data_IF_069627666131
#
_entry.id   IF_069627666131
#
_cell.length_a   1.000
_cell.length_b   1.000
_cell.length_c   1.000
_cell.angle_alpha   90.00
_cell.angle_beta   90.00
_cell.angle_gamma   90.00
#
_symmetry.space_group_name_H-M   'P 1'
#
loop_
_entity.id
_entity.type
_entity.pdbx_description
1 polymer ?
#
# COMPACT_ATOMS: atom_id res chain seq x y z
N UNK A 1 38.57 57.52 56.68
CA UNK A 1 39.08 56.06 56.78
C UNK A 1 37.62 55.34 56.31
N UNK A 2 37.04 54.79 55.11
CA UNK A 2 37.14 54.00 54.63
C UNK A 2 36.68 53.61 53.13
N UNK A 3 37.74 53.16 52.74
CA UNK A 3 37.75 52.51 51.33
C UNK A 3 36.54 51.89 50.65
N UNK A 4 35.78 52.13 49.52
CA UNK A 4 34.97 51.00 49.38
C UNK A 4 35.65 50.15 47.94
N UNK A 5 35.59 49.34 48.59
CA UNK A 5 36.20 48.25 47.93
C UNK A 5 35.54 47.53 46.63
N UNK A 6 35.69 47.68 45.91
CA UNK A 6 35.04 47.37 44.58
C UNK A 6 35.00 46.10 43.97
N UNK A 7 34.14 44.93 44.59
CA UNK A 7 34.11 43.45 44.00
C UNK A 7 34.15 43.39 42.77
N UNK A 8 35.15 42.62 42.06
CA UNK A 8 35.34 42.56 40.73
C UNK A 8 34.98 41.14 40.87
N UNK A 9 33.73 40.77 40.32
CA UNK A 9 33.18 39.41 39.74
C UNK A 9 33.74 38.92 38.62
N UNK A 10 34.50 37.87 38.84
CA UNK A 10 34.66 37.12 37.97
C UNK A 10 33.79 36.50 37.00
N UNK A 11 34.39 36.86 35.81
CA UNK A 11 33.59 36.27 34.40
C UNK A 11 34.09 34.89 34.15
N UNK A 12 33.19 33.88 34.06
CA UNK A 12 32.90 32.67 34.23
C UNK A 12 33.31 32.71 32.05
N UNK A 13 34.30 31.59 32.10
CA UNK A 13 34.55 31.12 30.97
C UNK A 13 33.72 30.67 29.60
N UNK A 14 33.12 31.07 28.57
CA UNK A 14 31.97 30.31 27.86
C UNK A 14 31.85 28.90 27.43
N UNK A 15 31.33 28.22 27.69
CA UNK A 15 30.98 26.70 26.99
C UNK A 15 31.81 26.57 26.06
N UNK A 16 31.97 25.03 25.72
CA UNK A 16 32.67 24.87 24.49
C UNK A 16 32.00 24.39 23.70
N UNK A 17 31.62 24.87 22.44
CA UNK A 17 30.69 24.81 21.01
C UNK A 17 31.03 23.32 21.37
N UNK A 18 29.91 22.81 21.10
CA UNK A 18 29.68 21.05 20.47
C UNK A 18 29.86 21.21 19.59
N UNK A 19 30.49 20.04 18.66
CA UNK A 19 30.55 19.68 17.00
C UNK A 19 29.30 20.04 16.50
N UNK A 20 29.25 20.55 15.43
CA UNK A 20 28.28 20.86 14.31
C UNK A 20 27.99 19.87 14.00
N UNK A 21 26.98 19.65 14.10
CA UNK A 21 26.01 18.43 13.79
C UNK A 21 26.83 17.64 12.79
N UNK A 22 26.91 16.32 13.40
CA UNK A 22 27.58 14.85 12.45
C UNK A 22 26.79 14.90 11.12
N UNK A 23 27.44 15.04 10.06
CA UNK A 23 26.73 14.81 8.63
C UNK A 23 25.81 13.61 9.01
N UNK A 24 24.49 13.42 9.31
CA UNK A 24 23.71 12.34 9.53
C UNK A 24 23.41 12.10 7.81
N UNK A 25 24.27 11.64 7.04
CA UNK A 25 23.55 10.82 6.12
C UNK A 25 22.62 9.79 5.70
N UNK A 26 21.03 10.71 6.21
CA UNK A 26 20.35 9.44 6.23
C UNK A 26 20.28 8.46 5.19
N UNK A 27 20.46 7.08 5.77
CA UNK A 27 20.62 6.15 5.37
C UNK A 27 19.62 5.96 3.96
N UNK A 28 20.27 5.97 3.01
CA UNK A 28 18.55 6.01 1.93
C UNK A 28 17.51 5.01 2.13
N UNK A 29 16.44 5.51 2.23
CA UNK A 29 15.28 4.65 3.01
C UNK A 29 15.09 3.41 2.21
N UNK A 30 15.43 2.50 3.16
CA UNK A 30 15.36 0.96 3.25
C UNK A 30 13.87 0.51 2.35
N UNK A 31 14.14 0.16 1.47
CA UNK A 31 12.97 -0.08 0.66
C UNK A 31 12.43 -1.45 1.51
N UNK A 32 11.52 -1.62 2.11
CA UNK A 32 10.56 -2.74 3.22
C UNK A 32 10.83 -3.75 1.87
N UNK A 33 10.96 -5.27 2.51
CA UNK A 33 10.82 -6.42 1.63
C UNK A 33 9.37 -6.65 1.47
N UNK A 34 9.60 -6.88 0.07
CA UNK A 34 8.69 -7.31 -0.11
C UNK A 34 8.04 -8.40 -0.17
N UNK A 35 6.30 -9.49 -0.05
CA UNK A 35 6.47 -10.45 -0.50
C UNK A 35 6.88 -10.96 -1.89
N UNK A 36 6.57 -10.79 -2.47
CA UNK A 36 6.90 -10.86 -3.68
C UNK A 36 8.06 -10.07 -4.47
N UNK A 37 8.67 -10.38 -5.75
CA UNK A 37 9.65 -9.51 -6.67
C UNK A 37 9.08 -9.69 -7.71
N UNK A 38 9.16 -8.80 -8.76
CA UNK A 38 8.77 -8.43 -10.07
C UNK A 38 9.29 -9.60 -10.55
N UNK A 39 8.73 -9.82 -12.00
CA UNK A 39 9.98 -10.75 -12.78
C UNK A 39 10.88 -10.40 -13.41
N UNK A 40 10.79 -9.21 -13.95
CA UNK A 40 11.21 -8.02 -14.49
C UNK A 40 11.65 -6.50 -13.76
N UNK A 41 12.63 -6.68 -13.03
CA UNK A 41 12.41 -5.45 -11.84
C UNK A 41 13.03 -3.66 -12.76
N UNK A 42 13.34 -3.98 -14.22
CA UNK A 42 13.51 -2.47 -14.56
C UNK A 42 11.97 -2.67 -15.45
N UNK A 43 11.26 -3.27 -15.58
CA UNK A 43 10.14 -3.08 -16.39
C UNK A 43 8.73 -3.44 -15.18
N UNK A 44 9.32 -2.60 -13.74
CA UNK A 44 8.09 -2.95 -13.33
C UNK A 44 8.44 -1.65 -12.22
N UNK A 45 6.93 -1.30 -11.51
CA UNK A 45 7.05 -0.21 -10.63
C UNK A 45 6.56 -0.72 -9.51
N UNK A 46 6.87 -0.28 -8.37
CA UNK A 46 7.10 -0.52 -7.21
C UNK A 46 6.08 0.12 -6.12
N UNK A 47 5.39 -0.12 -5.35
CA UNK A 47 4.73 0.85 -4.03
C UNK A 47 4.14 0.39 -3.14
N UNK A 48 4.54 0.73 -1.37
CA UNK A 48 4.23 0.59 -0.63
C UNK A 48 3.39 1.76 0.44
N UNK A 49 2.13 1.33 0.83
CA UNK A 49 1.39 2.07 2.04
C UNK A 49 1.89 1.31 3.25
N UNK A 50 2.48 1.47 3.92
CA UNK A 50 2.86 1.28 5.56
C UNK A 50 1.76 1.81 6.69
N UNK A 51 1.55 0.93 7.51
CA UNK A 51 0.37 1.72 8.97
C UNK A 51 -0.56 1.73 8.37
N UNK A 52 -1.37 2.02 7.27
CA UNK A 52 -2.61 2.07 6.90
C UNK A 52 -3.55 2.41 7.98
N UNK A 53 -4.04 3.29 8.46
CA UNK A 53 -5.46 3.24 9.10
C UNK A 53 -7.09 2.98 8.71
N UNK A 54 -7.02 1.59 7.65
CA UNK A 54 -8.16 1.85 7.09
C UNK A 54 -8.75 -0.03 7.34
N UNK A 55 -9.85 -0.17 6.86
CA UNK A 55 -10.04 -1.57 7.76
C UNK A 55 -9.87 -2.74 7.02
N UNK A 56 -8.26 -3.28 7.42
CA UNK A 56 -7.96 -4.43 6.81
C UNK A 56 -9.06 -5.33 5.66
N UNK A 57 -10.10 -5.59 6.30
CA UNK A 57 -10.85 -6.53 5.39
C UNK A 57 -11.37 -6.25 4.20
N UNK A 58 -11.70 -4.97 4.33
CA UNK A 58 -12.74 -3.94 3.20
C UNK A 58 -11.23 -3.75 2.36
N UNK A 59 -9.95 -3.63 2.89
CA UNK A 59 -8.92 -3.02 1.91
C UNK A 59 -8.55 -4.39 1.06
N UNK A 60 -8.81 -5.62 1.40
CA UNK A 60 -8.22 -6.58 0.74
C UNK A 60 -9.21 -6.92 0.03
N UNK A 61 -10.35 -6.91 0.50
CA UNK A 61 -11.62 -7.31 -1.30
C UNK A 61 -11.65 -5.99 -2.26
N UNK A 62 -11.26 -4.90 -1.98
CA UNK A 62 -10.95 -3.63 -2.62
C UNK A 62 -9.57 -4.38 -3.15
N UNK A 63 -8.63 -4.79 -2.93
CA UNK A 63 -7.03 -5.10 -3.70
C UNK A 63 -7.33 -6.27 -4.55
N UNK A 64 -8.22 -7.39 -4.09
CA UNK A 64 -8.25 -8.49 -4.87
C UNK A 64 -9.31 -7.97 -6.31
N UNK A 65 -10.24 -7.24 -6.41
CA UNK A 65 -11.46 -6.73 -7.23
C UNK A 65 -9.96 -6.18 -8.34
N UNK A 66 -8.54 -5.70 -8.15
CA UNK A 66 -7.93 -4.47 -8.71
C UNK A 66 -6.71 -5.83 -9.59
N UNK A 67 -6.41 -6.91 -8.86
CA UNK A 67 -5.83 -7.61 -9.14
C UNK A 67 -5.41 -7.86 -10.99
N UNK A 68 -4.69 -8.22 -11.82
CA UNK A 68 -4.56 -7.92 -13.23
C UNK A 68 -5.52 -7.04 -14.14
N UNK A 69 -5.92 -5.73 -13.45
CA UNK A 69 -6.89 -4.77 -14.54
C UNK A 69 -5.58 -3.94 -15.01
N UNK A 70 -5.57 -3.24 -16.13
CA UNK A 70 -4.69 -2.07 -16.50
C UNK A 70 -5.21 -1.22 -15.59
N UNK A 71 -4.17 -0.15 -15.67
CA UNK A 71 -3.61 0.88 -14.69
C UNK A 71 -4.87 1.90 -14.68
N UNK A 72 -5.27 2.85 -16.08
CA UNK A 72 -6.20 3.55 -16.24
C UNK A 72 -7.91 3.12 -16.14
N UNK A 73 -8.58 1.47 -16.26
CA UNK A 73 -9.28 1.03 -15.48
C UNK A 73 -9.49 0.99 -13.89
N UNK A 74 -8.18 0.95 -13.52
CA UNK A 74 -8.37 0.26 -11.81
C UNK A 74 -8.52 1.93 -11.46
N UNK A 75 -8.13 2.68 -11.52
CA UNK A 75 -8.45 4.00 -11.52
C UNK A 75 -9.44 4.42 -11.51
N UNK A 76 -10.38 4.30 -12.85
CA UNK A 76 -12.02 4.40 -13.11
C UNK A 76 -12.34 3.42 -11.92
N UNK A 77 -12.49 2.40 -12.39
CA UNK A 77 -13.02 1.41 -11.14
C UNK A 77 -13.40 1.96 -9.82
N UNK A 78 -12.16 2.47 -9.01
CA UNK A 78 -12.31 2.79 -7.52
C UNK A 78 -12.95 4.11 -7.38
N UNK A 79 -13.32 4.76 -8.51
CA UNK A 79 -13.93 6.39 -8.61
C UNK A 79 -15.18 6.24 -8.55
N UNK A 80 -15.25 4.95 -9.47
CA UNK A 80 -16.79 4.73 -10.17
C UNK A 80 -17.48 3.79 -8.10
N UNK A 81 -16.66 3.45 -7.65
CA UNK A 81 -17.13 3.04 -6.82
C UNK A 81 -16.94 4.04 -5.48
N UNK A 82 -16.61 4.79 -5.09
CA UNK A 82 -16.79 6.33 -4.72
C UNK A 82 -17.82 6.91 -4.91
N UNK A 83 -18.41 7.16 -5.95
CA UNK A 83 -19.47 7.76 -6.73
C UNK A 83 -20.55 6.18 -6.27
N UNK A 84 -20.44 5.17 -5.85
CA UNK A 84 -21.41 4.11 -5.72
C UNK A 84 -21.89 3.55 -7.20
N UNK A 85 -21.49 4.16 -8.28
CA UNK A 85 -21.83 3.35 -9.36
C UNK A 85 -21.51 1.69 -9.58
N UNK A 86 -20.14 1.29 -8.95
CA UNK A 86 -20.12 0.18 -8.88
C UNK A 86 -19.18 -0.06 -7.68
N UNK A 87 -20.07 -1.71 -7.10
CA UNK A 87 -19.46 -2.39 -6.27
C UNK A 87 -18.86 -2.93 -6.00
N UNK A 88 -17.73 -3.10 -4.82
CA UNK A 88 -16.59 -4.16 -4.86
C UNK A 88 -17.29 -5.42 -4.03
N UNK A 89 -16.95 -6.49 -4.98
CA UNK A 89 -17.43 -7.83 -4.00
C UNK A 89 -16.88 -8.64 -3.33
N UNK A 90 -17.68 -8.79 -1.69
CA UNK A 90 -17.10 -9.64 -0.91
C UNK A 90 -16.81 -11.22 -1.09
N UNK A 91 -15.51 -11.56 -0.81
CA UNK A 91 -15.49 -12.95 -1.42
C UNK A 91 -15.25 -14.25 0.00
N UNK A 92 -14.17 -13.02 0.65
CA UNK A 92 -13.42 -13.73 1.62
C UNK A 92 -14.62 -13.71 3.11
N UNK A 93 -14.70 -12.56 3.29
CA UNK A 93 -15.15 -11.32 4.25
C UNK A 93 -16.48 -11.17 4.40
N UNK A 94 -17.78 -12.56 4.13
CA UNK A 94 -18.85 -12.41 3.77
C UNK A 94 -20.05 -12.57 4.94
N UNK A 95 -19.46 -12.88 6.48
CA UNK A 95 -20.29 -13.09 7.20
C UNK A 95 -21.34 -11.85 7.61
N UNK A 96 -22.05 -11.80 6.89
CA UNK A 96 -23.33 -10.59 7.55
C UNK A 96 -22.89 -9.17 6.23
N UNK A 97 -22.59 -9.98 5.17
CA UNK A 97 -22.43 -8.37 4.12
C UNK A 97 -23.52 -8.23 4.02
N UNK A 98 -24.39 -7.28 3.21
CA UNK A 98 -25.40 -6.78 2.04
C UNK A 98 -25.41 -7.12 0.98
N UNK A 99 -26.46 -7.45 0.29
CA UNK A 99 -26.63 -8.14 -0.90
C UNK A 99 -26.54 -6.84 -1.94
N UNK A 100 -25.75 -6.75 -3.17
CA UNK A 100 -26.47 -5.67 -4.24
C UNK A 100 -26.40 -6.31 -5.51
N UNK A 101 -27.49 -6.06 -6.66
CA UNK A 101 -27.19 -6.24 -7.94
C UNK A 101 -26.22 -6.48 -8.44
N UNK A 102 -25.03 -4.95 -8.30
CA UNK A 102 -24.31 -4.87 -8.99
C UNK A 102 -22.79 -5.80 -8.51
N UNK A 103 -23.12 -6.36 -7.68
CA UNK A 103 -21.81 -7.73 -7.27
C UNK A 103 -22.29 -8.71 -8.60
N UNK A 104 -23.51 -8.75 -8.54
CA UNK A 104 -23.93 -10.37 -9.62
C UNK A 104 -22.89 -10.42 -10.57
N UNK A 105 -22.87 -9.47 -11.45
CA UNK A 105 -22.12 -9.66 -12.44
C UNK A 105 -20.46 -9.98 -12.15
N UNK A 106 -19.61 -10.00 -10.77
CA UNK A 106 -18.53 -10.29 -10.57
C UNK A 106 -18.67 -11.30 -9.74
N UNK A 107 -19.74 -11.74 -8.82
CA UNK A 107 -19.43 -13.21 -7.88
C UNK A 107 -21.26 -13.52 -7.65
N UNK A 108 -21.39 -15.36 -7.24
CA UNK A 108 -22.44 -15.34 -7.34
C UNK A 108 -23.37 -15.41 -6.53
N UNK A 109 -22.46 -14.90 -4.95
CA UNK A 109 -22.81 -14.67 -3.48
C UNK A 109 -23.81 -13.29 -3.90
N UNK A 110 -23.41 -12.80 -4.75
CA UNK A 110 -24.08 -10.95 -4.55
C UNK A 110 -23.84 -10.33 -3.40
N UNK A 111 -22.91 -10.50 -2.75
CA UNK A 111 -22.67 -9.94 -1.49
C UNK A 111 -21.67 -8.72 -2.36
N UNK A 112 -21.67 -7.66 -1.87
CA UNK A 112 -21.21 -6.36 -2.24
C UNK A 112 -21.06 -4.96 -1.16
N UNK A 113 -20.46 -4.34 -1.31
CA UNK A 113 -20.17 -3.08 -0.65
C UNK A 113 -18.97 -1.87 -1.08
N UNK A 114 -19.48 -0.46 -0.81
CA UNK A 114 -18.72 0.55 -1.56
C UNK A 114 -17.73 1.34 -0.31
N UNK A 115 -16.75 0.29 -0.10
CA UNK A 115 -15.50 1.25 1.05
C UNK A 115 -14.99 2.09 0.61
N UNK A 116 -15.68 3.42 1.08
CA UNK A 116 -15.45 4.57 0.26
C UNK A 116 -13.45 4.63 0.58
N UNK A 117 -13.62 4.59 2.62
CA UNK A 117 -12.18 4.97 2.88
C UNK A 117 -11.33 3.96 2.37
N UNK A 118 -11.16 2.48 1.82
CA UNK A 118 -9.84 2.38 1.65
C UNK A 118 -10.19 2.27 -0.15
N UNK A 119 -11.12 3.01 -0.70
CA UNK A 119 -10.82 2.84 -2.63
C UNK A 119 -10.08 4.15 -2.18
N UNK A 120 -10.12 5.47 -1.19
CA UNK A 120 -9.28 6.31 -1.65
C UNK A 120 -8.31 6.40 -1.46
N UNK A 121 -7.27 5.05 -0.28
CA UNK A 121 -5.81 4.72 0.11
C UNK A 121 -5.78 4.30 -1.05
N UNK A 122 -6.19 3.53 -1.85
CA UNK A 122 -5.74 2.49 -2.64
C UNK A 122 -5.54 3.41 -3.97
N UNK A 123 -6.32 4.39 -4.08
CA UNK A 123 -6.51 5.13 -5.84
C UNK A 123 -5.05 6.41 -5.22
N UNK A 124 -4.99 6.54 -4.05
CA UNK A 124 -3.41 7.51 -3.99
C UNK A 124 -2.50 6.63 -3.88
N UNK A 125 -2.35 4.91 -3.69
CA UNK A 125 -1.34 4.19 -4.23
C UNK A 125 -0.73 4.31 -5.64
N UNK A 126 -2.30 3.90 -6.40
CA UNK A 126 -2.19 3.71 -7.92
C UNK A 126 -1.47 4.99 -8.27
N UNK A 127 -1.88 6.08 -7.92
CA UNK A 127 -1.02 7.43 -8.22
C UNK A 127 0.16 6.95 -7.90
N UNK A 128 0.96 7.18 -6.75
CA UNK A 128 2.41 7.02 -6.31
C UNK A 128 2.95 6.21 -7.23
N UNK A 129 2.09 5.15 -7.40
CA UNK A 129 3.06 3.57 -8.03
C UNK A 129 3.08 4.16 -9.75
N UNK A 130 1.90 4.96 -10.32
CA UNK A 130 2.39 5.87 -11.23
C UNK A 130 3.41 6.68 -11.63
N UNK A 131 3.34 7.63 -11.23
CA UNK A 131 4.25 8.45 -10.69
C UNK A 131 5.96 7.65 -10.62
N UNK A 132 6.15 6.58 -9.80
CA UNK A 132 7.20 5.87 -9.84
C UNK A 132 7.49 4.90 -11.20
N UNK A 133 6.32 4.90 -11.99
CA UNK A 133 6.79 4.05 -13.10
C UNK A 133 7.20 5.50 -14.41
N UNK A 134 6.82 6.29 -14.23
CA UNK A 134 6.79 7.49 -15.11
C UNK A 134 8.81 7.71 -14.72
N UNK A 135 9.44 7.88 -13.17
CA UNK A 135 10.34 8.47 -13.34
C UNK A 135 11.30 6.96 -13.38
N UNK A 136 11.20 6.01 -13.66
CA UNK A 136 11.45 4.61 -14.54
C UNK A 136 11.49 4.66 -16.17
N UNK A 137 10.89 5.59 -16.66
CA UNK A 137 10.59 5.82 -17.69
C UNK A 137 9.68 4.36 -19.11
N UNK A 138 9.18 4.08 -17.79
CA UNK A 138 7.88 3.12 -18.36
C UNK A 138 6.26 3.53 -19.21
N UNK A 139 5.87 2.99 -20.52
CA UNK A 139 5.16 3.63 -20.63
C UNK A 139 3.48 3.08 -19.74
N UNK A 140 2.92 4.35 -19.45
CA UNK A 140 1.95 4.42 -18.37
C UNK A 140 0.84 3.65 -18.96
N UNK A 141 0.48 3.48 -19.96
CA UNK A 141 -0.59 3.18 -20.61
C UNK A 141 -0.47 1.56 -20.90
N UNK A 142 0.84 0.85 -21.47
CA UNK A 142 0.86 -0.58 -20.82
C UNK A 142 1.20 -1.13 -19.57
N UNK A 143 0.97 -0.30 -18.66
CA UNK A 143 0.63 -0.99 -17.65
C UNK A 143 -0.34 -1.53 -16.82
N UNK A 144 0.01 -2.67 -16.12
CA UNK A 144 -1.26 -3.12 -15.22
C UNK A 144 -1.00 -3.50 -14.08
N UNK A 145 -1.72 -3.80 -13.11
CA UNK A 145 -1.58 -4.05 -11.49
C UNK A 145 -0.92 -5.99 -12.01
N UNK A 146 0.24 -6.17 -11.69
CA UNK A 146 0.59 -7.97 -11.79
C UNK A 146 0.27 -8.54 -10.55
N UNK A 147 1.02 -7.42 -9.47
CA UNK A 147 0.70 -8.45 -8.09
C UNK A 147 0.14 -7.02 -6.93
N UNK A 148 -0.67 -7.44 -6.11
CA UNK A 148 -1.45 -6.34 -5.06
C UNK A 148 -1.70 -7.63 -3.64
N UNK A 149 -1.06 -7.37 -2.90
CA UNK A 149 -1.59 -7.79 -1.48
C UNK A 149 -1.44 -6.82 -0.77
N UNK A 150 -2.61 -6.73 0.59
CA UNK A 150 -2.92 -6.56 1.71
C UNK A 150 -2.56 -7.30 2.69
N UNK A 151 -1.65 -6.82 4.04
CA UNK A 151 -1.66 -7.26 4.90
C UNK A 151 -1.60 -6.79 6.62
N UNK A 152 -2.21 -8.02 7.19
CA UNK A 152 -2.50 -6.95 8.61
C UNK A 152 -1.10 -6.58 8.73
N UNK A 153 -1.01 -5.13 9.49
CA UNK A 153 -0.39 -4.65 10.59
C UNK A 153 -0.73 -4.70 11.88
N UNK A 154 0.56 -4.02 12.79
CA UNK A 154 0.33 -3.98 13.95
C UNK A 154 -1.48 -3.36 14.82
N UNK A 155 -1.78 -3.73 15.48
CA UNK A 155 -3.41 -3.74 16.14
C UNK A 155 -3.01 -2.27 16.94
N UNK A 156 -3.76 -1.20 16.97
CA UNK A 156 -3.75 0.05 18.19
C UNK A 156 -4.46 -0.12 18.52
N UNK A 157 -3.82 -0.44 19.86
CA UNK A 157 -4.65 -0.65 21.43
C UNK A 157 -5.56 0.28 22.20
N UNK A 158 -6.86 0.42 22.18
CA UNK A 158 -7.57 1.25 22.80
C UNK A 158 -8.83 0.55 23.69
N UNK A 159 -9.13 0.69 24.76
CA UNK A 159 -9.83 0.08 25.78
C UNK A 159 -11.39 0.86 26.02
N UNK A 160 -12.16 0.26 26.18
CA UNK A 160 -13.47 0.56 26.35
C UNK A 160 -14.37 0.26 27.38
N UNK A 161 -14.74 0.52 28.21
CA UNK A 161 -15.34 0.76 29.18
C UNK A 161 -16.89 0.53 28.74
N UNK A 162 -17.57 -1.15 29.75
CA UNK A 162 -18.99 -1.53 29.47
C UNK A 162 -19.22 -1.91 30.71
N UNK A 163 -21.10 -2.01 30.61
CA UNK A 163 -21.55 -1.77 32.11
C UNK A 163 -20.71 -3.32 32.93
N UNK A 164 -20.80 -3.08 34.43
CA UNK A 164 -20.61 -3.69 35.46
C UNK A 164 -19.40 -3.83 35.65
N UNK A 165 -18.70 -2.42 35.15
CA UNK A 165 -17.26 -2.37 35.29
C UNK A 165 -16.38 -3.14 34.60
N UNK A 166 -16.72 -3.74 33.20
CA UNK A 166 -15.73 -4.78 32.78
C UNK A 166 -15.35 -4.03 31.26
N UNK A 167 -13.55 -4.56 30.62
CA UNK A 167 -13.08 -3.13 30.07
C UNK A 167 -12.78 -4.37 28.51
N UNK A 168 -13.24 -3.80 27.58
CA UNK A 168 -13.44 -5.02 26.03
C UNK A 168 -12.39 -4.00 25.59
N UNK A 169 -11.41 -4.25 24.74
CA UNK A 169 -10.54 -3.56 23.21
C UNK A 169 -11.32 -3.05 22.86
N UNK A 170 -10.82 -2.00 22.11
CA UNK A 170 -11.69 -1.77 20.75
C UNK A 170 -10.14 -1.17 20.03
N UNK A 171 -9.51 -2.08 19.27
CA UNK A 171 -8.26 -2.09 18.68
C UNK A 171 -8.21 -1.16 16.89
N UNK A 172 -7.78 -0.60 16.39
CA UNK A 172 -7.84 -0.74 15.35
C UNK A 172 -7.36 -1.34 14.08
N UNK A 173 -7.63 -1.93 13.41
CA UNK A 173 -6.62 -2.89 12.34
C UNK A 173 -6.00 -2.26 11.01
N UNK A 174 -4.64 -1.47 10.98
CA UNK A 174 -4.29 -1.11 10.36
C UNK A 174 -4.04 -2.22 9.10
N UNK A 175 -3.01 -1.95 8.20
CA UNK A 175 -3.20 -2.80 7.24
C UNK A 175 -0.98 -2.33 6.20
N UNK A 176 -0.43 -2.73 5.70
CA UNK A 176 -0.05 -2.45 4.98
C UNK A 176 -0.07 -3.25 3.44
N UNK A 177 -0.51 -2.20 2.69
CA UNK A 177 -0.77 -2.64 1.24
C UNK A 177 0.95 -2.75 0.06
N UNK A 178 0.70 -3.23 -0.14
CA UNK A 178 2.15 -3.57 -1.21
C UNK A 178 1.35 -3.71 -2.90
N UNK A 179 2.28 -3.26 -4.05
CA UNK A 179 1.74 -2.87 -5.11
C UNK A 179 2.66 -3.11 -6.09
N UNK A 180 2.50 -3.65 -7.12
CA UNK A 180 3.65 -4.06 -8.64
C UNK A 180 2.78 -3.97 -9.55
N UNK A 181 3.26 -2.74 -10.45
CA UNK A 181 2.99 -2.25 -11.73
C UNK A 181 4.20 -3.19 -12.59
N UNK A 182 3.86 -3.91 -13.53
CA UNK A 182 4.64 -4.46 -14.74
C UNK A 182 3.78 -4.14 -16.22
N UNK A 183 4.82 -3.89 -16.55
CA UNK A 183 4.57 -3.74 -18.25
C UNK A 183 4.05 -5.48 -18.93
N UNK A 184 2.89 -5.14 -20.20
CA UNK A 184 2.49 -6.13 -20.28
C UNK A 184 3.18 -6.16 -21.56
N UNK A 185 3.94 -7.43 -21.77
CA UNK A 185 4.83 -7.72 -22.50
C UNK A 185 3.54 -8.54 -23.50
N UNK A 186 4.04 -8.07 -25.16
CA UNK A 186 3.30 -8.80 -26.35
C UNK A 186 3.71 -10.51 -26.20
N UNK A 187 2.64 -11.05 -25.95
CA UNK A 187 3.16 -13.19 -26.10
C UNK A 187 4.10 -12.95 -27.40
N UNK A 188 5.11 -13.80 -27.02
CA UNK A 188 6.34 -14.04 -28.26
C UNK A 188 5.67 -15.37 -28.56
N UNK A 189 5.29 -15.40 -30.07
CA UNK A 189 4.56 -16.34 -30.42
C UNK A 189 6.00 -17.77 -30.25
N UNK A 190 5.33 -19.15 -29.49
CA UNK A 190 5.73 -19.99 -29.60
C UNK A 190 6.77 -20.29 -31.03
N UNK A 191 8.32 -20.81 -30.71
CA UNK A 191 8.57 -21.31 -32.04
C UNK A 191 7.81 -22.91 -32.10
N UNK A 192 7.18 -23.15 -33.26
CA UNK A 192 7.03 -24.70 -33.51
C UNK A 192 7.70 -25.71 -33.21
N UNK A 193 7.58 -26.34 -32.20
CA UNK A 193 8.16 -27.67 -31.87
C UNK A 193 8.90 -28.17 -32.96
N UNK A 194 9.82 -29.04 -33.33
CA UNK A 194 10.23 -29.04 -35.11
C UNK A 194 9.60 -30.58 -34.11
N UNK A 195 9.41 -31.38 -34.95
CA UNK A 195 8.85 -33.23 -34.86
C UNK A 195 9.98 -33.62 -34.97
N UNK A 196 10.78 -33.99 -33.45
CA UNK A 196 11.97 -35.49 -34.43
C UNK A 196 10.99 -36.75 -34.36
N UNK A 197 11.32 -36.57 -35.89
CA UNK A 197 10.67 -38.31 -36.36
C UNK A 197 11.07 -39.28 -35.13
N UNK A 198 10.24 -40.12 -35.64
CA UNK A 198 10.29 -41.64 -35.17
C UNK A 198 11.43 -42.32 -35.70
N UNK A 199 12.45 -42.84 -35.60
CA UNK A 199 13.11 -44.26 -35.06
C UNK A 199 12.62 -45.00 -35.55
N UNK A 200 12.36 -45.63 -36.90
CA UNK A 200 11.76 -47.06 -36.97
C UNK A 200 12.86 -48.22 -36.52
N UNK A 201 12.60 -49.23 -35.88
CA UNK A 201 12.89 -50.30 -35.63
C UNK A 201 11.68 -51.48 -35.63
#
# INVERSE_FOLDING_TARGET
>A
MTSSSSLLHPSLPPPPLLPSHRNCSAPAAAMVKYSTDPANPTKSAKAMGRDLRVHFKNTRETAFALRKMPLGKAKRYLEDVLAHKQAIPFRRYCRGVGRTAQAKNRQSNGQGRWPAKSAKFVLDLLKNAESNAEVKGLDVDALYISHIQVNQAQKQRRRTYRAHGRINPYMSNPCHIELILSEKEEPVKKEPESQIASRKA
#
